data_IF_111623673227
#
_entry.id   IF_111623673227
#
_cell.length_a   1.000
_cell.length_b   1.000
_cell.length_c   1.000
_cell.angle_alpha   90.00
_cell.angle_beta   90.00
_cell.angle_gamma   90.00
#
_symmetry.space_group_name_H-M   'P 1'
#
loop_
_entity.id
_entity.type
_entity.pdbx_description
1 polymer ?
#
# COMPACT_ATOMS: atom_id res chain seq x y z
N UNK A 1 -6.14 35.32 1.72
CA UNK A 1 -6.03 33.42 1.82
C UNK A 1 -5.37 32.67 0.98
N UNK A 2 -4.21 32.00 0.36
CA UNK A 2 -3.47 31.84 -0.50
C UNK A 2 -4.40 30.77 -1.03
N UNK A 3 -4.65 30.98 -2.48
CA UNK A 3 -4.67 30.37 -3.04
C UNK A 3 -4.63 28.84 -3.40
N UNK A 4 -3.61 28.02 -2.86
CA UNK A 4 -3.34 26.58 -2.33
C UNK A 4 -3.84 26.41 -1.18
N UNK A 5 -3.97 27.11 0.08
CA UNK A 5 -4.56 26.56 0.97
C UNK A 5 -6.54 26.70 1.04
N UNK A 6 -6.60 27.67 0.02
CA UNK A 6 -7.69 27.32 -0.47
C UNK A 6 -8.17 25.87 -0.97
N UNK A 7 -7.77 25.57 -1.88
CA UNK A 7 -7.73 24.31 -2.51
C UNK A 7 -7.63 23.17 -2.04
N UNK A 8 -6.90 22.98 -0.83
CA UNK A 8 -6.29 22.43 0.37
C UNK A 8 -7.64 21.89 1.16
N UNK A 9 -8.40 23.15 1.99
CA UNK A 9 -9.63 23.09 2.60
C UNK A 9 -10.41 22.48 1.66
N UNK A 10 -10.70 22.88 0.57
CA UNK A 10 -11.82 21.94 -0.52
C UNK A 10 -11.60 20.48 -0.33
N UNK A 11 -9.93 20.46 -1.06
CA UNK A 11 -9.97 18.66 -0.97
C UNK A 11 -10.03 18.04 0.27
N UNK A 12 -9.75 18.65 1.68
CA UNK A 12 -9.98 18.38 2.80
C UNK A 12 -11.47 17.66 3.38
N UNK A 13 -12.34 19.04 2.99
CA UNK A 13 -13.76 19.09 2.96
C UNK A 13 -14.35 17.88 2.04
N UNK A 14 -13.95 17.40 0.77
CA UNK A 14 -14.46 16.39 0.17
C UNK A 14 -14.06 15.32 0.77
N UNK A 15 -12.69 14.76 1.18
CA UNK A 15 -12.21 14.38 2.02
C UNK A 15 -13.11 13.74 2.94
N UNK A 16 -13.53 14.63 3.84
CA UNK A 16 -14.11 14.43 5.10
C UNK A 16 -15.76 14.12 4.93
N UNK A 17 -15.90 14.98 3.91
CA UNK A 17 -17.74 14.99 4.39
C UNK A 17 -18.26 13.66 3.38
N UNK A 18 -17.63 13.29 1.77
CA UNK A 18 -18.14 12.03 1.68
C UNK A 18 -17.76 10.92 2.34
N UNK A 19 -16.77 10.41 2.88
CA UNK A 19 -17.41 9.45 4.45
C UNK A 19 -18.19 9.15 5.25
N UNK A 20 -18.44 10.62 5.79
CA UNK A 20 -19.41 10.62 6.76
C UNK A 20 -20.94 10.32 6.18
N UNK A 21 -21.11 11.59 5.06
CA UNK A 21 -22.19 11.32 4.34
C UNK A 21 -22.62 9.80 3.72
N UNK A 22 -21.79 8.76 3.43
CA UNK A 22 -21.72 7.74 3.51
C UNK A 22 -22.12 6.49 4.44
N UNK A 23 -21.41 7.28 5.53
CA UNK A 23 -21.74 6.51 6.88
C UNK A 23 -22.90 6.88 7.32
N UNK A 24 -23.49 7.64 7.19
CA UNK A 24 -25.26 8.50 7.82
C UNK A 24 -25.72 7.38 6.49
N UNK A 25 -25.80 7.46 5.66
CA UNK A 25 -26.89 6.24 4.49
C UNK A 25 -26.27 4.92 4.57
N UNK A 26 -25.60 4.68 5.97
CA UNK A 26 -25.61 3.08 5.60
C UNK A 26 -24.82 2.79 4.57
N UNK A 27 -24.02 3.10 3.85
CA UNK A 27 -23.45 2.64 2.35
C UNK A 27 -22.16 2.37 3.25
N UNK A 28 -21.96 1.36 3.60
CA UNK A 28 -20.22 0.77 3.61
C UNK A 28 -19.42 0.42 2.56
N UNK A 29 -20.40 -0.14 1.66
CA UNK A 29 -19.87 -0.97 -0.03
C UNK A 29 -19.49 0.11 -1.05
N UNK A 30 -19.67 1.40 -0.76
CA UNK A 30 -19.38 2.80 -1.50
C UNK A 30 -18.71 3.38 -0.54
N UNK A 31 -18.21 3.27 0.80
CA UNK A 31 -17.46 4.09 1.78
C UNK A 31 -16.00 3.21 1.22
N UNK A 32 -15.82 1.77 1.00
CA UNK A 32 -14.71 1.09 0.93
C UNK A 32 -14.78 1.12 -0.33
N UNK A 33 -15.28 1.58 -1.44
CA UNK A 33 -15.50 1.75 -3.02
C UNK A 33 -14.55 3.71 -3.00
N UNK A 34 -15.06 4.55 -1.96
CA UNK A 34 -14.39 5.71 -2.13
C UNK A 34 -12.75 5.47 -1.53
N UNK A 35 -12.89 4.63 -0.69
CA UNK A 35 -11.71 4.48 -0.02
C UNK A 35 -10.16 3.68 -1.27
N UNK A 36 -10.65 2.75 -1.42
CA UNK A 36 -9.88 2.23 -2.77
C UNK A 36 -9.58 3.10 -3.98
N UNK A 37 -10.43 4.29 -4.30
CA UNK A 37 -10.58 4.73 -5.25
C UNK A 37 -9.32 5.91 -5.18
N UNK A 38 -9.79 6.99 -3.63
CA UNK A 38 -8.60 7.96 -3.31
C UNK A 38 -7.64 7.29 -3.01
N UNK A 39 -7.54 6.18 -2.51
CA UNK A 39 -5.82 5.60 -2.30
C UNK A 39 -4.43 5.90 -3.55
N UNK A 40 -5.23 5.31 -4.85
CA UNK A 40 -4.40 5.97 -6.02
C UNK A 40 -4.80 7.12 -6.66
N UNK A 41 -5.74 7.76 -6.23
CA UNK A 41 -5.81 9.89 -6.48
C UNK A 41 -5.49 10.39 -5.32
N UNK A 42 -4.44 10.19 -5.14
CA UNK A 42 -3.18 11.12 -4.51
C UNK A 42 -3.71 12.62 -3.87
N UNK A 43 -4.36 13.04 -5.31
CA UNK A 43 -4.62 14.37 -4.74
C UNK A 43 -5.57 14.58 -4.09
N UNK A 44 -6.60 13.75 -3.37
CA UNK A 44 -7.30 14.07 -2.43
C UNK A 44 -6.58 13.80 -0.76
N UNK A 45 -5.45 13.87 -0.57
CA UNK A 45 -4.17 13.55 0.36
C UNK A 45 -4.50 15.15 1.30
N UNK A 46 -4.35 15.28 2.37
CA UNK A 46 -4.17 16.76 2.69
C UNK A 46 -2.69 17.06 3.12
N UNK A 47 -2.34 17.92 3.16
CA UNK A 47 -0.89 18.54 3.53
C UNK A 47 -1.01 19.73 4.84
N UNK A 48 -2.05 20.04 4.96
CA UNK A 48 -2.65 20.92 6.15
C UNK A 48 -1.24 21.12 7.30
N UNK A 49 -2.08 19.82 7.97
CA UNK A 49 -1.59 19.20 9.18
C UNK A 49 -0.47 18.47 9.18
N UNK A 50 -0.32 17.43 8.32
CA UNK A 50 0.49 16.43 7.78
C UNK A 50 0.34 15.62 6.77
N UNK A 51 1.28 15.06 6.16
CA UNK A 51 0.94 14.34 4.91
C UNK A 51 -0.16 13.49 5.54
N UNK A 52 -1.49 13.14 5.27
CA UNK A 52 -2.76 12.38 5.51
C UNK A 52 -2.98 12.23 4.48
N UNK A 53 -2.93 10.98 3.70
CA UNK A 53 -3.70 9.72 2.66
C UNK A 53 -5.33 9.95 3.26
N UNK A 54 -6.18 10.60 1.63
CA UNK A 54 -7.58 10.36 2.44
C UNK A 54 -7.81 9.08 2.52
N UNK A 55 -7.39 8.03 2.65
CA UNK A 55 -7.76 6.69 2.56
C UNK A 55 -7.65 6.76 4.45
N UNK A 56 -6.65 7.10 4.68
CA UNK A 56 -6.97 7.34 6.38
C UNK A 56 -7.57 8.17 6.81
N UNK A 57 -8.03 9.71 6.47
CA UNK A 57 -9.32 10.75 6.72
C UNK A 57 -10.56 9.02 6.50
N UNK A 58 -10.98 8.42 5.62
CA UNK A 58 -11.84 7.44 5.46
C UNK A 58 -11.72 6.67 7.11
N UNK A 59 -10.72 6.20 7.64
CA UNK A 59 -10.45 5.34 8.69
C UNK A 59 -10.58 6.17 10.09
N UNK A 60 -10.44 7.60 9.87
CA UNK A 60 -10.75 8.77 11.27
C UNK A 60 -12.02 8.46 11.09
N UNK A 61 -13.11 9.16 10.38
CA UNK A 61 -14.31 9.04 10.40
C UNK A 61 -15.16 7.67 10.74
N UNK A 62 -14.55 7.00 10.04
CA UNK A 62 -15.35 5.63 10.26
C UNK A 62 -15.12 4.60 11.78
N UNK A 63 -13.69 5.52 12.34
CA UNK A 63 -13.16 5.32 14.03
C UNK A 63 -13.91 4.69 14.66
N UNK A 64 -14.83 5.89 14.70
CA UNK A 64 -16.13 5.38 15.86
C UNK A 64 -17.02 4.30 15.82
N UNK A 65 -17.37 3.75 14.50
CA UNK A 65 -18.42 2.71 14.32
C UNK A 65 -17.44 1.53 14.54
N UNK A 66 -16.21 1.97 14.06
CA UNK A 66 -15.28 0.08 14.59
C UNK A 66 -14.99 0.32 15.90
N UNK A 67 -15.11 1.32 16.75
CA UNK A 67 -14.92 0.88 18.22
C UNK A 67 -15.98 0.40 18.93
N UNK A 68 -17.43 0.88 18.28
CA UNK A 68 -18.55 0.41 18.60
C UNK A 68 -19.13 -1.57 18.49
N UNK A 69 -18.15 -1.75 17.48
CA UNK A 69 -17.83 -2.97 16.86
C UNK A 69 -16.93 -3.91 17.24
N UNK A 70 -15.58 -3.18 17.92
CA UNK A 70 -14.84 -3.86 18.48
C UNK A 70 -15.19 -5.25 19.07
N UNK A 71 -15.93 -5.31 20.11
CA UNK A 71 -16.64 -6.37 20.97
C UNK A 71 -16.47 -7.53 19.84
N UNK A 72 -17.17 -7.81 18.83
CA UNK A 72 -17.37 -8.44 17.41
C UNK A 72 -15.82 -8.96 17.08
N UNK A 73 -14.78 -8.06 16.95
CA UNK A 73 -13.44 -8.19 15.90
C UNK A 73 -12.71 -9.14 16.92
N UNK A 74 -12.75 -8.95 17.94
CA UNK A 74 -11.65 -9.17 19.14
C UNK A 74 -12.21 -10.73 19.13
N UNK A 75 -13.43 -11.07 18.48
CA UNK A 75 -12.97 -12.63 18.57
C UNK A 75 -12.03 -13.49 17.55
N UNK A 76 -12.29 -12.47 16.40
CA UNK A 76 -10.71 -13.19 15.82
C UNK A 76 -9.61 -12.91 15.66
N UNK A 77 -8.96 -14.06 15.95
CA UNK A 77 -7.57 -14.35 16.07
C UNK A 77 -6.55 -13.27 15.32
N UNK A 78 -6.53 -12.74 14.19
CA UNK A 78 -5.67 -11.80 13.19
C UNK A 78 -6.11 -10.50 14.24
N UNK A 79 -6.85 -10.30 14.81
CA UNK A 79 -7.68 -8.64 15.14
C UNK A 79 -6.85 -8.84 16.91
N UNK A 80 -6.81 -9.96 17.58
CA UNK A 80 -6.09 -9.89 18.42
C UNK A 80 -4.66 -9.98 18.46
N UNK A 81 -3.86 -10.51 17.80
CA UNK A 81 -2.78 -10.35 17.29
C UNK A 81 -2.57 -8.78 17.31
N UNK A 82 -3.32 -8.11 16.57
CA UNK A 82 -3.33 -6.64 15.86
C UNK A 82 -3.54 -5.68 17.28
N UNK A 83 -4.34 -5.89 18.08
CA UNK A 83 -4.49 -5.51 19.38
C UNK A 83 -3.01 -5.85 20.42
N UNK A 84 -2.28 -6.65 20.07
CA UNK A 84 -1.54 -7.20 21.31
C UNK A 84 -0.24 -6.05 20.75
N UNK A 85 -0.08 -5.82 19.14
CA UNK A 85 0.40 -5.38 18.62
C UNK A 85 0.93 -4.15 19.11
N UNK A 86 -0.52 -3.33 19.16
CA UNK A 86 -0.94 -2.26 19.07
C UNK A 86 -0.82 -1.51 21.15
N UNK A 87 -0.90 -2.14 21.72
CA UNK A 87 -0.95 -2.14 22.77
C UNK A 87 0.34 -2.33 23.45
N UNK A 88 1.56 -2.80 22.50
CA UNK A 88 2.85 -2.89 22.83
C UNK A 88 3.21 -1.67 22.24
N UNK A 89 2.90 -1.01 21.10
CA UNK A 89 2.96 0.33 20.63
C UNK A 89 2.86 1.34 21.11
N UNK A 90 1.93 1.37 22.02
CA UNK A 90 1.60 2.41 23.20
C UNK A 90 2.72 2.40 24.05
N UNK A 91 3.38 1.79 24.78
CA UNK A 91 4.27 1.28 25.63
C UNK A 91 5.37 1.40 24.98
N UNK A 92 6.16 0.96 24.23
CA UNK A 92 7.19 1.71 22.89
C UNK A 92 7.02 2.96 23.20
N UNK A 93 6.02 3.62 22.74
CA UNK A 93 5.74 4.87 22.53
C UNK A 93 5.48 6.26 23.78
N UNK A 94 5.43 5.89 24.64
CA UNK A 94 5.31 6.21 25.65
C UNK A 94 7.09 6.03 26.79
N UNK A 95 7.29 4.80 26.62
CA UNK A 95 9.10 5.08 26.91
C UNK A 95 9.92 5.42 26.06
N UNK A 96 9.72 5.49 24.45
CA UNK A 96 10.59 6.01 23.67
C UNK A 96 10.03 7.74 23.24
N UNK A 97 9.05 7.99 23.43
CA UNK A 97 8.73 8.99 23.37
C UNK A 97 8.28 10.50 23.75
N UNK A 98 8.28 9.93 25.19
CA UNK A 98 7.61 10.19 26.28
C UNK A 98 8.92 10.70 27.28
N UNK A 99 9.32 8.65 28.48
CA UNK A 99 10.37 8.81 28.94
C UNK A 99 11.32 9.32 28.80
N UNK A 100 11.74 8.43 27.67
CA UNK A 100 13.03 8.58 27.55
C UNK A 100 13.85 9.34 26.20
N UNK A 101 12.92 10.02 26.04
CA UNK A 101 12.69 10.64 23.92
C UNK A 101 14.22 10.51 23.15
N UNK A 102 14.16 10.11 22.08
CA UNK A 102 15.28 10.52 21.42
C UNK A 102 15.67 11.41 21.18
N UNK A 103 16.93 11.80 21.01
CA UNK A 103 17.47 13.23 20.92
C UNK A 103 17.66 13.49 19.61
N UNK A 104 17.24 14.68 18.93
CA UNK A 104 17.06 15.18 18.20
C UNK A 104 17.58 15.84 17.75
N UNK A 105 18.44 15.26 16.13
CA UNK A 105 19.53 15.45 15.23
C UNK A 105 19.42 16.99 14.97
N UNK A 106 18.62 17.88 15.07
CA UNK A 106 18.87 19.48 14.30
C UNK A 106 18.75 20.36 15.03
N UNK A 107 18.61 20.17 16.37
CA UNK A 107 19.05 20.97 17.62
C UNK A 107 17.81 22.68 17.82
N UNK A 108 16.86 22.55 16.63
CA UNK A 108 15.80 23.77 16.31
C UNK A 108 14.72 23.57 16.71
N UNK A 109 13.89 24.64 16.58
CA UNK A 109 12.54 24.38 16.93
C UNK A 109 11.75 23.66 15.96
N UNK A 110 10.93 22.82 16.22
CA UNK A 110 10.39 21.90 15.05
C UNK A 110 8.86 22.06 15.88
N UNK A 111 7.99 21.62 14.31
CA UNK A 111 6.50 21.58 14.77
C UNK A 111 6.17 20.50 15.49
N UNK A 112 5.64 20.39 16.43
CA UNK A 112 4.83 19.03 17.39
C UNK A 112 5.09 17.57 16.55
N UNK A 113 4.59 17.72 15.38
CA UNK A 113 4.40 16.50 14.85
C UNK A 113 5.95 15.63 14.37
N UNK A 114 6.43 16.76 14.25
CA UNK A 114 8.06 15.90 14.04
C UNK A 114 8.92 15.90 15.39
N UNK A 115 8.20 16.00 16.76
CA UNK A 115 8.42 15.78 17.64
C UNK A 115 8.50 14.32 17.93
N UNK A 116 9.51 13.92 19.09
CA UNK A 116 9.29 12.27 19.62
C UNK A 116 7.58 11.82 19.96
N UNK A 117 7.36 13.04 20.99
CA UNK A 117 5.77 12.60 21.02
C UNK A 117 4.86 13.00 20.33
N UNK A 118 4.90 13.89 19.03
CA UNK A 118 3.62 13.87 17.90
C UNK A 118 4.30 13.00 17.07
N UNK A 119 5.17 12.57 17.02
CA UNK A 119 5.38 11.32 15.87
C UNK A 119 4.79 9.87 16.62
N UNK A 120 5.15 9.90 18.12
CA UNK A 120 4.31 9.01 18.66
C UNK A 120 2.68 9.35 18.25
N UNK A 121 2.39 10.36 18.60
CA UNK A 121 0.57 10.29 18.38
C UNK A 121 0.35 10.25 17.14
N UNK A 122 0.86 10.64 16.72
CA UNK A 122 0.73 10.77 14.51
C UNK A 122 0.79 9.35 14.45
N UNK A 123 1.36 8.20 14.74
CA UNK A 123 1.99 7.05 14.46
C UNK A 123 0.32 6.27 14.70
N UNK A 124 0.58 6.48 15.94
CA UNK A 124 -0.65 5.55 16.58
C UNK A 124 -2.07 6.01 16.08
N UNK A 125 -2.49 7.10 15.89
CA UNK A 125 -3.29 8.01 15.14
C UNK A 125 -3.43 7.21 13.36
N UNK A 126 -2.29 7.21 12.88
CA UNK A 126 -2.52 6.24 11.62
C UNK A 126 -2.66 4.59 11.60
N UNK A 127 -2.24 3.98 12.87
CA UNK A 127 -2.32 2.84 12.85
C UNK A 127 -3.79 2.30 13.45
N UNK A 128 -4.31 3.75 14.07
CA UNK A 128 -5.95 2.81 14.31
C UNK A 128 -6.85 3.47 13.26
N UNK A 129 -6.51 4.27 12.31
CA UNK A 129 -6.86 4.55 11.20
C UNK A 129 -7.13 3.41 10.16
N UNK A 130 -5.94 2.96 9.52
CA UNK A 130 -5.82 1.78 9.35
C UNK A 130 -6.43 0.38 9.61
N UNK A 131 -6.82 0.24 11.29
CA UNK A 131 -7.68 -0.62 11.74
C UNK A 131 -8.94 -0.14 11.02
N UNK A 132 -9.67 0.75 11.38
CA UNK A 132 -10.77 1.18 10.97
C UNK A 132 -11.33 0.97 9.36
N UNK A 133 -10.11 1.22 9.08
CA UNK A 133 -10.37 0.50 7.08
C UNK A 133 -10.36 -0.72 7.27
N UNK A 134 -9.66 -1.34 7.81
CA UNK A 134 -9.71 -2.82 7.96
C UNK A 134 -11.20 -3.54 8.45
N UNK A 135 -11.58 -2.70 9.68
CA UNK A 135 -12.78 -3.46 9.93
C UNK A 135 -14.30 -2.79 9.16
N UNK A 136 -13.97 -1.84 7.91
CA UNK A 136 -14.82 -0.66 7.16
C UNK A 136 -15.17 -2.13 5.99
N UNK A 137 -13.36 -2.64 5.40
CA UNK A 137 -13.72 -4.10 4.56
C UNK A 137 -14.45 -5.24 4.95
N UNK A 138 -14.16 -5.52 5.72
CA UNK A 138 -14.87 -6.56 6.89
C UNK A 138 -16.32 -6.53 7.11
N UNK A 139 -17.00 -5.35 7.02
CA UNK A 139 -18.37 -5.25 6.75
C UNK A 139 -18.59 -5.03 5.90
N UNK A 140 -18.34 -4.59 4.80
CA UNK A 140 -19.28 -4.11 3.49
C UNK A 140 -18.53 -5.34 2.40
N UNK A 141 -17.53 -6.56 2.59
CA UNK A 141 -17.56 -7.60 2.13
C UNK A 141 -19.03 -8.88 2.50
N UNK A 142 -19.87 -8.99 1.69
CA UNK A 142 -20.63 -10.10 1.63
C UNK A 142 -20.26 -11.43 2.14
N UNK A 143 -19.46 -12.00 1.40
CA UNK A 143 -18.55 -13.37 1.10
C UNK A 143 -17.09 -13.17 0.95
N UNK A 144 -16.68 -13.93 1.41
CA UNK A 144 -15.09 -13.96 1.26
C UNK A 144 -14.66 -13.90 -0.29
N UNK A 145 -15.51 -14.54 -1.11
CA UNK A 145 -15.62 -13.91 -3.15
C UNK A 145 -16.13 -12.71 -3.28
N UNK A 146 -16.37 -12.15 -2.42
CA UNK A 146 -16.90 -10.64 -3.03
C UNK A 146 -15.66 -9.59 -2.73
N UNK A 147 -14.51 -10.02 -3.64
CA UNK A 147 -13.60 -8.65 -3.74
C UNK A 147 -13.53 -7.65 -4.51
N UNK A 148 -14.44 -8.21 -5.21
CA UNK A 148 -15.21 -7.35 -6.76
C UNK A 148 -15.00 -5.98 -6.45
N UNK A 149 -15.56 -5.43 -5.21
CA UNK A 149 -15.53 -3.97 -5.09
C UNK A 149 -14.53 -3.25 -4.41
N UNK A 150 -13.61 -3.67 -3.75
CA UNK A 150 -12.17 -3.66 -3.70
C UNK A 150 -11.58 -3.84 -4.88
N UNK A 151 -11.32 -4.72 -6.04
CA UNK A 151 -10.07 -4.62 -7.23
C UNK A 151 -11.17 -3.57 -8.16
N UNK A 152 -12.43 -3.65 -8.06
CA UNK A 152 -12.74 -2.38 -8.98
C UNK A 152 -12.03 -1.17 -9.03
N UNK A 153 -12.47 -0.97 -7.53
CA UNK A 153 -12.50 0.38 -7.26
C UNK A 153 -11.16 1.02 -6.93
N UNK A 154 -9.83 -0.27 -6.72
CA UNK A 154 -8.74 0.25 -6.90
C UNK A 154 -8.25 0.63 -8.58
N UNK A 155 -8.62 -0.49 -9.35
CA UNK A 155 -8.32 -0.63 -11.04
C UNK A 155 -8.80 0.64 -11.19
N UNK A 156 -9.98 0.99 -10.76
CA UNK A 156 -10.55 2.49 -11.31
C UNK A 156 -9.62 3.94 -11.10
N UNK A 157 -8.91 3.73 -9.47
CA UNK A 157 -8.22 4.88 -8.99
C UNK A 157 -6.92 4.44 -10.04
N UNK A 158 -6.16 3.49 -10.11
CA UNK A 158 -5.33 3.28 -10.64
C UNK A 158 -5.05 3.78 -12.79
N UNK A 159 -6.12 3.76 -13.21
CA UNK A 159 -6.80 4.17 -14.72
C UNK A 159 -7.27 5.32 -14.65
N UNK A 160 -7.75 6.53 -13.64
CA UNK A 160 -8.02 8.00 -13.73
C UNK A 160 -6.58 8.50 -13.43
N UNK A 161 -5.62 7.18 -12.61
CA UNK A 161 -4.25 8.15 -12.48
C UNK A 161 -3.69 8.07 -13.01
N UNK A 162 -3.73 6.59 -14.32
CA UNK A 162 -2.57 6.41 -15.26
C UNK A 162 -3.15 7.59 -16.59
N UNK A 163 -4.39 7.69 -16.61
CA UNK A 163 -4.71 8.41 -17.64
C UNK A 163 -3.97 9.78 -17.77
N UNK A 164 -4.64 10.22 -16.59
CA UNK A 164 -4.06 11.73 -16.11
C UNK A 164 -2.23 11.69 -16.23
N UNK A 165 -1.66 10.74 -15.95
CA UNK A 165 0.14 10.49 -16.24
C UNK A 165 0.00 10.68 -17.61
N UNK A 166 -0.93 9.73 -18.49
CA UNK A 166 -0.65 9.75 -19.99
C UNK A 166 -1.10 10.82 -20.88
N UNK A 167 -2.26 11.70 -20.35
CA UNK A 167 -2.79 12.96 -20.84
C UNK A 167 -1.62 14.38 -20.52
N UNK A 168 -1.25 14.36 -19.08
CA UNK A 168 -0.63 15.25 -18.59
C UNK A 168 1.05 14.73 -19.50
N UNK A 169 1.84 13.35 -19.54
CA UNK A 169 2.95 13.88 -20.59
C UNK A 169 2.55 14.27 -21.98
N UNK A 170 1.19 14.14 -22.68
CA UNK A 170 0.97 14.16 -23.96
C UNK A 170 0.90 16.00 -24.15
N UNK A 171 0.24 16.91 -23.45
CA UNK A 171 -0.21 17.75 -23.27
C UNK A 171 0.51 18.91 -22.34
N UNK A 172 1.86 18.25 -21.87
CA UNK A 172 2.98 18.69 -20.52
C UNK A 172 1.95 19.35 -19.49
N UNK A 173 1.04 18.73 -18.74
CA UNK A 173 0.18 19.19 -18.12
C UNK A 173 0.65 18.59 -16.84
N UNK A 174 0.98 18.99 -15.18
CA UNK A 174 0.71 18.49 -14.01
C UNK A 174 -0.85 18.66 -13.63
N UNK A 175 -1.23 17.66 -13.55
CA UNK A 175 -2.64 17.54 -13.07
C UNK A 175 -2.77 17.14 -12.01
N UNK A 176 -1.63 16.90 -11.23
CA UNK A 176 -1.41 17.15 -9.58
C UNK A 176 -1.39 18.53 -8.96
N UNK A 177 0.19 19.07 -9.94
CA UNK A 177 -0.13 20.88 -9.23
C UNK A 177 -1.29 21.19 -9.59
N UNK A 178 -1.90 21.22 -10.83
CA UNK A 178 -2.84 22.25 -11.53
C UNK A 178 -4.21 21.63 -10.04
N UNK A 179 -4.54 21.02 -9.82
CA UNK A 179 -5.67 20.71 -8.79
C UNK A 179 -4.76 21.15 -7.61
N UNK A 180 -3.63 20.38 -6.96
CA UNK A 180 -4.14 20.94 -5.53
C UNK A 180 -2.68 22.35 -4.80
N UNK A 181 -2.45 22.43 -5.85
CA UNK A 181 -1.69 24.18 -6.32
C UNK A 181 0.10 23.45 -5.64
N UNK A 182 0.67 22.09 -5.25
CA UNK A 182 1.49 21.44 -4.34
C UNK A 182 2.88 21.73 -5.08
N UNK A 183 3.99 22.51 -5.52
CA UNK A 183 4.96 22.13 -6.30
C UNK A 183 5.99 21.29 -5.77
N UNK A 184 5.76 20.86 -4.59
CA UNK A 184 6.80 20.12 -3.86
C UNK A 184 7.85 18.81 -4.25
N UNK A 185 7.67 18.13 -5.46
CA UNK A 185 8.08 17.24 -6.34
C UNK A 185 7.63 18.07 -7.66
N UNK A 186 8.49 18.94 -8.44
CA UNK A 186 8.20 19.07 -9.51
C UNK A 186 8.85 18.19 -10.29
N UNK A 187 8.24 17.64 -11.27
CA UNK A 187 8.59 17.12 -12.23
C UNK A 187 10.08 17.39 -13.02
N UNK A 188 11.30 16.33 -12.74
CA UNK A 188 12.12 16.99 -14.01
C UNK A 188 11.93 16.14 -15.28
N UNK A 189 11.65 17.02 -16.15
CA UNK A 189 11.84 16.92 -17.42
C UNK A 189 10.72 16.36 -18.35
N UNK A 190 10.77 14.72 -18.05
CA UNK A 190 10.30 13.87 -18.46
C UNK A 190 10.03 12.53 -17.51
N UNK A 191 9.62 12.63 -16.45
CA UNK A 191 8.50 11.66 -15.44
C UNK A 191 6.94 12.31 -15.00
N UNK A 192 6.35 11.55 -15.12
CA UNK A 192 4.47 11.87 -15.07
C UNK A 192 4.57 11.14 -13.27
N UNK A 193 3.64 12.15 -12.90
CA UNK A 193 2.92 11.73 -11.35
C UNK A 193 1.79 11.59 -11.69
N UNK A 194 0.62 11.92 -12.77
CA UNK A 194 -0.80 11.96 -12.86
C UNK A 194 -1.56 12.60 -11.62
N UNK A 195 -2.19 11.84 -11.15
CA UNK A 195 -2.85 12.64 -9.64
C UNK A 195 -2.46 12.10 -8.60
N UNK A 196 -0.60 11.47 -8.47
CA UNK A 196 -0.08 10.53 -7.36
C UNK A 196 1.21 12.20 -6.75
N UNK A 197 1.65 11.90 -5.75
CA UNK A 197 2.07 13.39 -5.15
C UNK A 197 3.24 13.39 -5.49
N UNK A 198 4.06 11.56 -6.26
CA UNK A 198 5.33 11.34 -6.88
C UNK A 198 5.13 10.87 -7.91
N UNK A 199 6.31 10.88 -8.89
CA UNK A 199 6.17 9.71 -9.94
C UNK A 199 6.22 8.07 -9.20
N UNK A 200 7.30 8.03 -8.67
CA UNK A 200 6.80 6.50 -7.85
C UNK A 200 5.14 6.34 -7.74
N UNK A 201 4.28 6.96 -6.87
CA UNK A 201 3.05 6.71 -6.53
C UNK A 201 2.26 6.25 -7.52
N UNK A 202 2.58 7.32 -8.94
CA UNK A 202 1.84 6.62 -10.01
C UNK A 202 2.65 5.09 -10.61
N UNK A 203 3.57 5.15 -10.78
CA UNK A 203 4.17 3.58 -11.15
C UNK A 203 3.36 2.41 -10.11
N UNK A 204 3.62 3.01 -8.88
CA UNK A 204 3.13 1.70 -8.19
C UNK A 204 1.18 1.17 -8.51
N UNK A 205 0.53 2.62 -8.48
CA UNK A 205 -0.81 2.57 -8.31
C UNK A 205 -0.99 1.52 -9.70
N UNK A 206 -0.40 1.93 -10.67
CA UNK A 206 -0.66 1.80 -11.55
C UNK A 206 -0.32 -0.04 -11.85
N UNK A 207 1.08 -0.26 -11.11
CA UNK A 207 1.09 -1.48 -10.85
C UNK A 207 0.04 -2.68 -10.61
N UNK A 208 -0.42 -2.27 -9.11
CA UNK A 208 -1.15 -2.63 -8.57
C UNK A 208 -2.34 -2.82 -9.62
N UNK A 209 -3.10 -1.56 -10.17
CA UNK A 209 -3.93 -1.82 -11.16
C UNK A 209 -4.56 -3.13 -12.12
N UNK A 210 -2.64 -3.00 -12.87
CA UNK A 210 -2.70 -3.74 -13.75
C UNK A 210 -2.75 -5.29 -12.99
N UNK A 211 -1.79 -6.05 -12.23
CA UNK A 211 -1.96 -6.85 -11.46
C UNK A 211 -3.29 -7.31 -10.96
N UNK A 212 -3.87 -6.39 -10.60
CA UNK A 212 -5.30 -7.07 -10.08
C UNK A 212 -6.39 -7.24 -11.18
N UNK A 213 -6.09 -6.66 -12.35
CA UNK A 213 -6.90 -7.03 -13.54
C UNK A 213 -6.29 -8.24 -14.12
N UNK A 214 -5.15 -8.49 -13.97
CA UNK A 214 -4.81 -9.80 -14.55
C UNK A 214 -4.94 -11.08 -13.44
N UNK A 215 -5.76 -10.94 -12.58
CA UNK A 215 -6.10 -11.90 -11.32
C UNK A 215 -7.58 -12.20 -11.99
N UNK A 216 -8.38 -11.58 -12.78
CA UNK A 216 -9.44 -11.92 -13.39
C UNK A 216 -9.42 -12.65 -13.88
N UNK A 217 -10.69 -13.94 -13.41
CA UNK A 217 -10.59 -15.20 -14.52
C UNK A 217 -11.43 -14.89 -16.14
N UNK A 218 -12.45 -13.74 -15.96
CA UNK A 218 -12.75 -13.30 -16.63
C UNK A 218 -12.79 -12.05 -17.21
N UNK A 219 -12.16 -10.91 -18.22
CA UNK A 219 -12.01 -10.09 -18.71
C UNK A 219 -13.10 -9.38 -19.42
N UNK A 220 -13.39 -8.83 -19.65
CA UNK A 220 -14.83 -7.77 -20.41
C UNK A 220 -13.52 -6.91 -21.35
N UNK A 221 -14.66 -6.39 -22.60
CA UNK A 221 -13.84 -5.46 -23.13
C UNK A 221 -13.38 -4.02 -22.31
N UNK A 222 -14.05 -4.04 -21.82
CA UNK A 222 -14.14 -2.67 -20.82
C UNK A 222 -12.80 -2.63 -20.11
N UNK A 223 -12.35 -4.42 -19.51
CA UNK A 223 -11.07 -4.05 -18.73
C UNK A 223 -10.05 -4.26 -19.34
N UNK A 224 -10.08 -4.54 -21.10
CA UNK A 224 -8.98 -4.04 -21.48
C UNK A 224 -8.78 -2.54 -22.06
N UNK A 225 -9.85 -1.80 -21.90
CA UNK A 225 -9.72 -0.26 -22.30
C UNK A 225 -9.48 0.39 -20.88
N UNK A 226 -10.09 -0.22 -19.78
CA UNK A 226 -8.96 0.27 -18.56
C UNK A 226 -7.50 -0.55 -18.77
N UNK A 227 -6.60 -1.55 -18.68
CA UNK A 227 -5.83 -1.23 -19.19
C UNK A 227 -4.79 -0.46 -19.90
N UNK A 228 -4.77 -0.23 -20.94
CA UNK A 228 -4.39 1.01 -21.87
C UNK A 228 -4.01 2.45 -20.58
N UNK A 229 -4.62 2.88 -19.96
CA UNK A 229 -4.20 4.11 -19.69
C UNK A 229 -3.49 3.71 -17.99
N UNK A 230 -3.60 2.54 -17.75
CA UNK A 230 -2.82 2.26 -16.14
C UNK A 230 -1.22 1.64 -16.82
N UNK A 231 -1.04 0.94 -18.43
CA UNK A 231 -0.05 0.42 -18.85
C UNK A 231 0.80 1.98 -19.04
N UNK A 232 0.44 2.92 -20.04
CA UNK A 232 0.92 4.02 -20.09
C UNK A 232 1.39 5.20 -18.97
N UNK A 233 0.55 4.76 -18.00
CA UNK A 233 0.92 5.12 -16.79
C UNK A 233 1.79 4.53 -16.15
N UNK A 234 1.87 3.38 -16.17
CA UNK A 234 3.22 2.89 -15.35
C UNK A 234 4.70 3.37 -16.64
N UNK A 235 4.41 3.65 -17.53
CA UNK A 235 5.56 3.28 -18.32
C UNK A 235 5.93 5.28 -18.50
N UNK A 236 5.47 5.80 -18.14
CA UNK A 236 5.69 7.07 -18.15
C UNK A 236 5.66 7.99 -17.19
N UNK A 237 5.51 6.96 -16.01
CA UNK A 237 6.36 7.10 -14.84
C UNK A 237 7.10 7.09 -14.25
N UNK A 238 7.96 6.16 -15.19
CA UNK A 238 9.89 5.90 -15.24
C UNK A 238 10.12 5.47 -13.95
N UNK A 239 9.04 4.62 -12.92
CA UNK A 239 9.19 3.99 -11.76
C UNK A 239 9.80 3.29 -11.98
N UNK A 240 11.31 2.41 -11.62
CA UNK A 240 12.10 1.66 -11.68
C UNK A 240 11.27 0.76 -10.29
N UNK A 241 10.13 1.17 -9.19
CA UNK A 241 9.85 0.67 -7.85
C UNK A 241 8.59 -0.60 -8.73
N UNK A 242 7.75 0.85 -9.53
CA UNK A 242 6.38 0.16 -10.54
C UNK A 242 6.68 -0.98 -11.12
N UNK A 243 7.83 -0.96 -11.87
CA UNK A 243 8.53 -1.73 -12.83
C UNK A 243 8.55 -3.33 -12.40
N UNK A 244 9.63 -3.15 -11.33
CA UNK A 244 9.69 -4.42 -10.31
C UNK A 244 8.64 -4.81 -9.25
N UNK A 245 7.61 -3.78 -8.97
CA UNK A 245 6.14 -4.49 -8.23
C UNK A 245 5.40 -5.40 -9.81
N UNK A 246 5.09 -4.22 -10.86
CA UNK A 246 4.43 -5.19 -11.74
C UNK A 246 5.28 -6.42 -12.14
N UNK A 247 6.36 -6.60 -12.32
CA UNK A 247 6.74 -8.01 -12.58
C UNK A 247 6.51 -9.46 -11.76
N UNK A 248 6.44 -8.74 -10.14
CA UNK A 248 6.56 -9.58 -9.39
C UNK A 248 4.93 -10.03 -9.25
N UNK A 249 3.88 -8.85 -9.39
CA UNK A 249 2.60 -9.04 -9.52
C UNK A 249 2.23 -10.08 -11.11
N UNK A 250 3.19 -10.11 -12.04
CA UNK A 250 2.84 -11.03 -12.89
C UNK A 250 3.50 -12.46 -12.49
N UNK A 251 4.51 -12.50 -12.06
CA UNK A 251 5.00 -13.41 -11.23
C UNK A 251 3.93 -14.37 -10.47
N UNK A 252 3.38 -13.80 -9.32
CA UNK A 252 2.07 -14.21 -8.41
C UNK A 252 1.09 -14.77 -9.53
N UNK A 253 0.81 -14.06 -10.33
CA UNK A 253 -0.36 -14.51 -11.13
C UNK A 253 -0.35 -15.55 -12.17
N UNK A 254 1.05 -16.23 -12.65
CA UNK A 254 1.51 -17.16 -13.11
C UNK A 254 1.93 -17.87 -12.37
N UNK A 255 2.15 -18.06 -11.14
CA UNK A 255 2.30 -19.06 -10.30
C UNK A 255 0.84 -19.47 -9.83
N UNK A 256 0.43 -18.75 -9.40
CA UNK A 256 -0.86 -18.87 -8.57
C UNK A 256 -2.20 -18.95 -9.07
N UNK A 257 -2.27 -18.06 -10.59
CA UNK A 257 -3.15 -17.90 -10.99
C UNK A 257 -3.87 -18.88 -12.06
N UNK A 258 -4.65 -18.79 -12.83
CA UNK A 258 -5.58 -19.81 -13.30
C UNK A 258 -4.68 -19.93 -14.85
N UNK A 259 -4.91 -20.90 -15.66
CA UNK A 259 -4.52 -21.58 -17.09
C UNK A 259 -4.97 -20.06 -17.76
N UNK A 260 -5.99 -19.70 -17.56
CA UNK A 260 -6.90 -18.75 -18.84
C UNK A 260 -5.97 -17.23 -18.21
N UNK A 261 -5.18 -17.07 -16.83
CA UNK A 261 -4.55 -15.94 -16.34
C UNK A 261 -3.62 -15.66 -16.90
N UNK A 262 -2.65 -17.30 -17.07
CA UNK A 262 -1.27 -17.56 -17.44
C UNK A 262 -1.64 -16.96 -19.31
N UNK A 263 -2.28 -17.30 -19.76
CA UNK A 263 -2.62 -16.83 -21.68
C UNK A 263 -2.96 -15.59 -21.67
N UNK A 264 -3.68 -14.66 -20.56
CA UNK A 264 -3.66 -13.41 -20.63
C UNK A 264 -2.43 -12.58 -19.92
N UNK A 265 -1.72 -13.13 -19.48
CA UNK A 265 -0.45 -12.41 -18.92
C UNK A 265 0.46 -12.47 -20.76
N UNK A 266 0.47 -13.79 -21.34
CA UNK A 266 1.67 -13.72 -22.64
C UNK A 266 1.04 -12.55 -23.42
N UNK A 267 -0.79 -12.76 -23.55
CA UNK A 267 -1.07 -11.43 -24.31
C UNK A 267 -0.78 -10.32 -23.76
N UNK A 268 -0.79 -10.16 -22.50
CA UNK A 268 -0.48 -8.61 -22.24
C UNK A 268 1.23 -8.08 -22.53
N UNK A 269 2.08 -9.39 -21.98
CA UNK A 269 3.27 -9.12 -22.32
C UNK A 269 4.00 -9.01 -23.94
N UNK A 270 3.23 -9.81 -24.61
CA UNK A 270 2.88 -9.58 -26.08
C UNK A 270 3.03 -8.54 -26.64
N UNK A 271 1.76 -7.32 -25.83
CA UNK A 271 1.10 -5.82 -26.16
C UNK A 271 2.07 -5.14 -25.63
N UNK A 272 2.64 -5.44 -24.58
CA UNK A 272 3.17 -5.01 -23.95
C UNK A 272 4.84 -4.48 -24.62
N UNK A 273 5.27 -5.69 -25.27
CA UNK A 273 6.66 -5.90 -26.23
C UNK A 273 6.58 -4.98 -27.21
N UNK A 274 5.24 -5.15 -27.61
CA UNK A 274 4.78 -4.03 -29.59
C UNK A 274 4.67 -2.86 -28.80
N UNK A 275 4.21 -2.12 -27.41
CA UNK A 275 4.58 -1.05 -27.73
C UNK A 275 5.42 -0.71 -27.62
N UNK A 276 6.41 -1.17 -26.61
CA UNK A 276 7.90 -0.70 -26.07
C UNK A 276 8.35 -0.20 -27.60
N UNK A 277 8.31 -1.77 -28.85
CA UNK A 277 9.03 -1.20 -29.90
C UNK A 277 8.23 -0.24 -30.79
N UNK A 278 7.48 0.09 -30.56
CA UNK A 278 6.84 1.18 -31.38
C UNK A 278 7.46 2.40 -30.56
N UNK A 279 7.18 2.62 -29.52
CA UNK A 279 7.81 3.96 -28.68
C UNK A 279 9.36 4.12 -29.40
N UNK A 280 10.00 2.32 -29.38
CA UNK A 280 11.87 3.01 -29.98
C UNK A 280 11.61 3.39 -31.40
N UNK A 281 10.66 2.91 -32.09
CA UNK A 281 11.04 2.71 -33.18
C UNK A 281 10.21 4.56 -33.58
N UNK A 282 9.23 5.18 -32.96
CA UNK A 282 8.75 6.21 -33.36
C UNK A 282 9.31 7.55 -32.53
N UNK A 283 9.50 7.49 -31.22
CA UNK A 283 10.28 8.26 -29.97
C UNK A 283 12.25 7.90 -29.76
N UNK A 284 12.72 7.56 -30.82
CA UNK A 284 14.10 6.59 -30.19
C UNK A 284 15.25 7.36 -28.89
N UNK A 285 14.60 8.77 -29.31
CA UNK A 285 15.41 10.12 -28.08
C UNK A 285 14.96 9.10 -26.74
N UNK A 286 13.05 8.97 -26.58
CA UNK A 286 12.51 9.19 -25.30
C UNK A 286 12.73 7.39 -25.13
N UNK A 287 13.54 6.55 -26.08
CA UNK A 287 13.53 5.35 -25.43
C UNK A 287 14.95 5.17 -24.94
N UNK A 288 15.54 5.98 -25.43
CA UNK A 288 17.64 6.27 -24.62
C UNK A 288 17.26 7.28 -23.63
N UNK A 289 16.84 7.88 -23.38
CA UNK A 289 17.11 8.43 -22.08
C UNK A 289 16.33 7.71 -21.25
N UNK A 290 15.13 6.79 -21.36
CA UNK A 290 14.17 6.23 -20.51
C UNK A 290 15.51 4.61 -19.71
N UNK A 291 15.93 3.94 -21.15
CA UNK A 291 16.81 3.42 -20.66
C UNK A 291 18.10 3.77 -19.97
N UNK A 292 19.00 4.76 -20.10
CA UNK A 292 19.84 5.53 -19.24
C UNK A 292 19.39 5.83 -18.40
N UNK A 293 18.45 6.49 -17.98
CA UNK A 293 17.89 6.50 -16.61
C UNK A 293 17.71 5.61 -15.92
N UNK A 294 17.18 4.63 -16.44
CA UNK A 294 16.50 3.23 -15.57
C UNK A 294 18.15 2.49 -15.37
N UNK A 295 18.81 2.49 -16.31
CA UNK A 295 20.43 2.18 -16.01
C UNK A 295 21.34 2.55 -15.24
N UNK A 296 21.48 3.85 -14.98
CA UNK A 296 22.09 4.45 -13.97
C UNK A 296 21.59 4.63 -12.92
N UNK A 297 20.58 4.08 -12.71
CA UNK A 297 19.81 4.09 -11.33
C UNK A 297 19.87 2.51 -10.83
N UNK A 298 20.16 1.70 -11.04
CA UNK A 298 20.64 0.37 -11.44
C UNK A 298 21.57 0.57 -10.88
N UNK A 299 22.45 1.30 -11.79
CA UNK A 299 24.05 1.72 -11.45
C UNK A 299 24.89 2.24 -10.01
N UNK A 300 23.93 3.17 -10.42
CA UNK A 300 24.48 4.27 -8.75
C UNK A 300 23.96 3.69 -7.30
N UNK A 301 23.33 2.70 -7.56
CA UNK A 301 23.16 1.45 -5.96
C UNK A 301 23.71 0.83 -6.03
N UNK A 302 24.76 0.78 -7.27
CA UNK A 302 26.19 0.20 -6.82
C UNK A 302 27.10 0.55 -6.78
N UNK A 303 27.38 1.87 -6.62
CA UNK A 303 28.12 2.78 -6.68
C UNK A 303 28.67 3.23 -5.30
N UNK A 304 27.87 3.73 -4.80
CA UNK A 304 29.13 4.42 -3.68
C UNK A 304 29.60 3.58 -3.31
N UNK A 305 31.11 4.51 -3.73
CA UNK A 305 32.42 4.47 -2.77
C UNK A 305 32.11 4.31 -0.97
N UNK A 306 31.39 3.19 -0.38
CA UNK A 306 31.56 3.27 0.66
C UNK A 306 32.55 2.47 1.13
N UNK A 307 33.44 2.62 2.01
CA UNK A 307 34.67 1.73 2.65
C UNK A 307 33.79 0.58 2.38
N UNK A 308 34.56 -0.71 1.97
CA UNK A 308 34.23 -1.39 2.07
C UNK A 308 33.28 -2.11 3.48
N UNK A 309 32.12 -2.72 3.03
CA UNK A 309 31.12 -2.70 4.44
C UNK A 309 31.61 -3.68 5.21
N UNK A 310 31.77 -3.39 6.43
CA UNK A 310 32.30 -4.56 7.57
C UNK A 310 31.79 -5.67 7.46
N UNK A 311 30.64 -5.85 7.25
CA UNK A 311 29.93 -7.38 7.23
C UNK A 311 28.73 -7.21 5.85
N UNK A 312 28.24 -8.45 5.52
CA UNK A 312 27.61 -8.49 4.41
C UNK A 312 25.83 -8.14 4.73
N UNK A 313 25.57 -7.93 6.06
CA UNK A 313 23.76 -7.08 6.31
C UNK A 313 24.24 -5.76 6.03
N UNK A 314 25.80 -5.11 6.36
CA UNK A 314 25.70 -3.37 5.90
C UNK A 314 25.44 -3.64 4.66
N UNK A 315 26.89 -4.63 3.87
CA UNK A 315 26.22 -4.78 2.04
C UNK A 315 25.26 -4.60 1.94
N UNK A 316 24.14 -5.65 2.16
CA UNK A 316 23.02 -5.39 2.06
C UNK A 316 22.27 -4.31 2.23
N UNK A 317 22.31 -3.64 3.52
CA UNK A 317 21.80 -2.68 3.74
C UNK A 317 21.68 -1.89 2.66
N UNK A 318 23.14 -1.02 2.18
CA UNK A 318 23.59 -0.21 1.27
C UNK A 318 22.87 -0.33 0.40
N UNK A 319 22.43 -1.37 -0.06
CA UNK A 319 21.48 -1.37 -1.30
C UNK A 319 20.25 -1.30 -1.48
N UNK A 320 19.41 -1.01 -0.11
CA UNK A 320 18.22 -0.54 0.04
C UNK A 320 18.10 1.15 -0.46
N UNK A 321 16.53 1.42 -0.72
CA UNK A 321 16.48 2.85 -0.74
C UNK A 321 17.11 3.49 0.42
N UNK A 322 17.20 5.00 0.05
CA UNK A 322 18.09 5.85 1.49
C UNK A 322 17.53 5.86 2.80
N UNK A 323 15.98 6.24 2.63
CA UNK A 323 15.07 6.01 4.31
C UNK A 323 15.37 4.58 4.65
N UNK A 324 15.25 3.69 3.96
CA UNK A 324 15.29 2.07 4.13
C UNK A 324 16.53 1.65 4.62
N UNK A 325 17.73 1.73 3.58
CA UNK A 325 19.07 2.00 4.11
C UNK A 325 19.60 2.79 5.64
N UNK A 326 19.24 3.75 5.69
CA UNK A 326 19.36 4.38 7.22
C UNK A 326 18.86 3.36 8.21
N UNK A 327 17.56 2.98 8.38
CA UNK A 327 16.96 2.51 9.41
C UNK A 327 17.56 0.87 9.51
N UNK A 328 17.98 0.47 8.48
CA UNK A 328 18.74 -1.15 8.33
C UNK A 328 19.47 -1.07 8.66
N UNK A 329 20.65 0.18 8.23
CA UNK A 329 21.99 0.34 8.99
C UNK A 329 22.13 0.58 10.85
N UNK A 330 21.34 1.32 11.09
CA UNK A 330 20.72 1.66 12.31
C UNK A 330 20.30 0.06 13.33
N UNK A 331 19.58 -0.60 12.72
CA UNK A 331 19.30 -1.82 13.08
C UNK A 331 20.09 -2.63 13.43
N UNK A 332 21.06 -2.75 12.24
CA UNK A 332 22.30 -3.65 12.33
C UNK A 332 23.26 -3.77 13.54
N UNK A 333 23.54 -2.01 13.19
CA UNK A 333 24.43 -1.83 14.23
C UNK A 333 23.84 -1.69 16.02
N UNK A 334 22.60 -1.87 16.08
CA UNK A 334 22.31 -1.73 17.29
C UNK A 334 21.10 -3.35 17.27
N UNK A 335 21.66 -4.16 17.17
CA UNK A 335 20.54 -5.27 17.15
C UNK A 335 19.82 -5.36 18.33
N UNK A 336 19.77 -5.16 19.43
CA UNK A 336 18.84 -5.24 20.29
C UNK A 336 17.34 -4.24 19.82
N UNK A 337 17.51 -3.45 18.97
CA UNK A 337 15.84 -2.71 18.48
C UNK A 337 15.21 -3.83 17.43
N UNK A 338 16.02 -4.93 16.57
CA UNK A 338 15.78 -5.63 16.17
C UNK A 338 14.68 -6.41 17.02
N UNK A 339 14.84 -6.57 18.25
CA UNK A 339 13.77 -7.54 19.14
C UNK A 339 13.35 -6.64 19.85
N UNK A 340 13.19 -5.20 20.36
CA UNK A 340 11.61 -4.59 20.69
C UNK A 340 11.92 -3.41 20.32
N UNK A 341 12.35 -3.16 18.81
CA UNK A 341 11.76 -1.90 18.31
C UNK A 341 12.39 -0.31 18.90
N UNK A 342 12.06 0.32 17.85
CA UNK A 342 12.28 2.09 18.17
C UNK A 342 11.35 2.77 18.86
N UNK A 343 9.74 2.46 18.82
CA UNK A 343 8.58 2.71 19.05
C UNK A 343 7.94 3.29 18.37
N UNK A 344 6.62 3.44 18.08
CA UNK A 344 6.06 4.18 16.72
C UNK A 344 6.27 5.29 16.40
N UNK A 345 6.88 5.72 15.08
CA UNK A 345 7.17 6.86 14.22
C UNK A 345 8.19 6.88 14.46
N UNK A 346 9.31 6.44 15.37
CA UNK A 346 10.43 7.03 16.11
C UNK A 346 11.87 6.83 15.22
N UNK A 347 11.81 5.75 14.64
CA UNK A 347 12.92 4.68 14.22
C UNK A 347 13.69 6.04 13.06
N UNK A 348 12.96 7.11 12.81
CA UNK A 348 13.66 7.84 11.72
C UNK A 348 14.62 8.59 12.38
N UNK A 349 14.46 9.08 13.83
CA UNK A 349 15.37 9.69 14.36
C UNK A 349 16.75 8.82 14.73
N UNK A 350 17.07 7.80 15.81
CA UNK A 350 18.10 7.20 15.85
C UNK A 350 18.67 7.21 14.29
N UNK A 351 18.12 6.69 13.45
CA UNK A 351 18.17 5.87 11.75
C UNK A 351 18.85 7.16 10.91
N UNK A 352 18.51 8.73 11.28
CA UNK A 352 18.85 9.48 10.61
C UNK A 352 20.26 9.87 10.94
N UNK A 353 21.21 9.36 12.14
CA UNK A 353 22.61 9.51 11.99
C UNK A 353 23.45 8.03 11.33
N UNK A 354 22.63 7.46 10.74
CA UNK A 354 23.31 6.44 9.84
C UNK A 354 22.83 6.30 8.51
N UNK A 355 22.76 7.36 8.22
CA UNK A 355 23.06 7.95 6.37
C UNK A 355 23.97 7.11 6.09
N UNK A 356 23.96 6.57 4.53
CA UNK A 356 24.62 6.28 3.91
C UNK A 356 25.95 7.15 3.38
N UNK A 357 27.30 7.06 3.50
CA UNK A 357 28.16 7.85 3.36
C UNK A 357 27.83 8.18 1.33
N UNK A 358 28.24 8.98 1.02
CA UNK A 358 28.54 9.64 -0.65
C UNK A 358 27.04 10.71 -0.93
N UNK A 359 26.74 10.33 -1.59
CA UNK A 359 25.46 11.19 -2.24
C UNK A 359 24.06 11.54 -1.68
N UNK A 360 24.13 10.93 -0.58
CA UNK A 360 22.65 10.94 0.18
C UNK A 360 23.23 12.37 0.97
N UNK A 361 24.90 12.24 1.70
CA UNK A 361 25.14 13.11 2.25
C UNK A 361 24.94 14.69 2.17
N UNK A 362 25.15 14.28 0.99
CA UNK A 362 24.81 16.04 0.05
C UNK A 362 23.71 16.52 0.00
N UNK A 363 22.61 15.29 -0.40
CA UNK A 363 21.31 15.95 -0.29
C UNK A 363 20.57 16.21 0.96
N UNK A 364 21.58 15.41 2.04
CA UNK A 364 20.80 15.01 3.28
C UNK A 364 21.71 15.48 4.48
N UNK A 365 22.32 17.03 4.72
CA UNK A 365 23.52 17.23 5.40
C UNK A 365 22.44 17.05 6.77
N UNK A 366 21.48 17.18 7.40
CA UNK A 366 20.81 16.82 8.91
C UNK A 366 20.68 15.73 9.14
N UNK A 367 20.68 14.51 8.42
CA UNK A 367 20.26 13.22 8.50
C UNK A 367 19.15 12.99 7.76
N UNK A 368 18.69 11.91 7.29
CA UNK A 368 17.02 11.54 6.57
C UNK A 368 15.72 11.34 8.20
N UNK A 369 15.12 12.41 7.70
CA UNK A 369 13.85 12.49 8.55
C UNK A 369 12.77 11.90 8.07
N UNK A 370 12.57 10.39 7.58
CA UNK A 370 11.56 9.42 7.12
C UNK A 370 11.41 8.37 7.82
N UNK A 371 10.61 7.26 7.28
CA UNK A 371 10.42 6.39 8.06
C UNK A 371 10.59 5.40 6.71
N UNK A 372 10.57 3.78 7.10
CA UNK A 372 11.45 3.07 6.05
C UNK A 372 9.96 3.18 5.33
N UNK A 373 10.66 2.55 3.78
CA UNK A 373 9.52 2.21 2.97
C UNK A 373 8.98 0.72 2.96
N UNK A 374 9.92 0.08 3.06
CA UNK A 374 9.73 -1.54 3.14
C UNK A 374 8.75 -1.72 4.17
N UNK A 375 7.70 -2.70 4.27
CA UNK A 375 6.60 -2.78 4.94
C UNK A 375 7.49 -3.83 6.24
N UNK A 376 7.95 -5.05 5.95
CA UNK A 376 8.76 -5.48 6.81
C UNK A 376 9.81 -5.03 7.76
N UNK A 377 10.35 -4.04 7.18
CA UNK A 377 11.62 -3.33 7.67
C UNK A 377 10.59 -2.20 8.66
N UNK A 378 9.78 -1.47 8.25
CA UNK A 378 8.39 -0.66 9.24
C UNK A 378 8.38 -0.99 10.13
N UNK A 379 7.78 -2.63 10.15
CA UNK A 379 7.13 -3.21 10.80
C UNK A 379 8.41 -3.55 11.98
N UNK A 380 9.56 -4.30 11.59
CA UNK A 380 10.80 -4.42 12.83
C UNK A 380 10.95 -3.30 13.48
N UNK A 381 11.12 -2.13 12.58
CA UNK A 381 11.67 -0.52 13.43
C UNK A 381 11.19 -0.67 14.06
N UNK A 382 9.64 -0.39 13.94
CA UNK A 382 8.83 0.12 14.84
C UNK A 382 8.42 -0.67 16.54
N UNK A 383 7.88 -1.77 16.34
CA UNK A 383 7.69 -2.91 16.93
C UNK A 383 8.43 -3.76 17.34
N UNK A 384 9.26 -4.01 16.52
CA UNK A 384 10.80 -5.16 16.91
C UNK A 384 9.70 -6.79 16.27
N UNK A 385 10.65 -7.71 17.01
CA UNK A 385 10.02 -9.02 16.13
C UNK A 385 8.73 -9.10 17.16
N UNK A 386 8.08 -8.67 17.82
CA UNK A 386 6.62 -8.71 18.58
C UNK A 386 6.01 -7.97 17.48
N UNK A 387 6.26 -7.33 16.85
CA UNK A 387 5.37 -6.34 15.57
C UNK A 387 5.05 -7.88 14.32
N UNK A 388 6.98 -8.24 13.94
CA UNK A 388 6.57 -9.69 12.69
C UNK A 388 5.74 -10.49 13.33
N UNK A 389 5.86 -11.05 14.39
CA UNK A 389 5.11 -12.30 14.78
C UNK A 389 3.84 -11.84 14.77
N UNK A 390 3.14 -10.83 15.52
CA UNK A 390 2.12 -10.29 15.58
C UNK A 390 0.92 -10.64 13.65
N UNK A 391 1.73 -9.48 13.02
CA UNK A 391 1.67 -9.38 11.80
C UNK A 391 1.95 -10.83 10.90
N UNK A 392 2.38 -11.57 10.97
CA UNK A 392 2.72 -12.82 10.49
C UNK A 392 1.50 -14.05 11.25
N UNK A 393 1.21 -13.78 12.39
CA UNK A 393 -0.41 -14.54 13.12
C UNK A 393 -1.37 -14.18 12.44
N UNK A 394 -1.73 -12.71 12.03
CA UNK A 394 -2.95 -12.32 11.05
C UNK A 394 -2.59 -12.79 9.32
N UNK A 395 -1.78 -12.81 9.10
CA UNK A 395 -1.68 -13.07 7.52
C UNK A 395 -1.77 -15.29 7.88
N UNK A 396 -1.02 -15.74 8.47
CA UNK A 396 -1.24 -17.08 8.57
C UNK A 396 -2.81 -17.42 8.80
N UNK A 397 -3.71 -16.43 9.55
CA UNK A 397 -4.70 -17.10 9.89
C UNK A 397 -5.61 -16.70 8.71
N UNK A 398 -5.34 -15.71 8.41
CA UNK A 398 -6.35 -14.95 6.67
C UNK A 398 -5.97 -15.92 5.75
N UNK A 399 -4.55 -16.94 5.58
CA UNK A 399 -4.82 -17.37 4.55
C UNK A 399 -4.95 -18.94 5.09
N UNK A 400 -4.82 -19.00 6.06
CA UNK A 400 -5.93 -20.66 6.48
C UNK A 400 -7.05 -20.57 6.49
N UNK A 401 -7.91 -19.43 6.13
CA UNK A 401 -9.33 -19.00 5.93
C UNK A 401 -9.66 -19.20 4.47
N UNK A 402 -8.61 -18.61 3.79
CA UNK A 402 -8.55 -18.50 2.43
C UNK A 402 -8.65 -19.24 1.60
N UNK A 403 -7.72 -20.53 2.15
CA UNK A 403 -7.51 -21.73 1.43
C UNK A 403 -8.39 -22.51 1.60
N UNK A 404 -9.50 -22.47 3.12
CA UNK A 404 -10.41 -23.47 3.22
C UNK A 404 -11.19 -22.62 2.44
N UNK A 405 -11.60 -22.15 1.78
CA UNK A 405 -12.84 -21.57 1.18
C UNK A 405 -12.06 -22.08 -0.55
N UNK A 406 -10.95 -21.59 -0.94
CA UNK A 406 -10.54 -21.61 -1.85
C UNK A 406 -10.81 -23.74 -2.27
N UNK A 407 -9.98 -24.29 -1.22
CA UNK A 407 -10.37 -25.74 -1.25
C UNK A 407 -11.89 -26.51 -2.03
N UNK A 408 -12.73 -25.49 -1.25
CA UNK A 408 -13.87 -26.16 -1.95
C UNK A 408 -14.76 -25.48 -2.61
N UNK A 409 -14.16 -24.37 -3.69
CA UNK A 409 -14.41 -24.16 -4.82
C UNK A 409 -14.58 -24.79 -5.75
N UNK A 410 -15.10 -25.61 -5.95
CA UNK A 410 -15.74 -26.56 -7.63
C UNK A 410 -15.59 -25.93 -8.88
N UNK A 411 -15.86 -24.95 -8.42
CA UNK A 411 -16.08 -24.11 -9.79
C UNK A 411 -15.06 -22.81 -10.37
N UNK A 412 -13.78 -23.11 -10.04
CA UNK A 412 -12.72 -22.64 -10.19
C UNK A 412 -12.88 -21.31 -10.63
N UNK A 413 -13.51 -20.58 -9.25
CA UNK A 413 -13.92 -19.07 -9.21
C UNK A 413 -13.52 -18.04 -8.18
N UNK A 414 -14.25 -17.57 -7.67
CA UNK A 414 -13.95 -16.64 -6.96
C UNK A 414 -13.14 -16.40 -5.57
N UNK A 415 -13.49 -17.50 -4.71
CA UNK A 415 -12.60 -17.40 -3.59
C UNK A 415 -10.68 -17.82 -3.94
N UNK A 416 -10.46 -18.26 -5.32
CA UNK A 416 -9.42 -18.30 -5.31
C UNK A 416 -9.05 -16.65 -5.75
N UNK A 417 -9.83 -16.14 -6.62
CA UNK A 417 -9.27 -14.92 -6.85
C UNK A 417 -9.32 -14.08 -5.76
N UNK A 418 -10.07 -14.24 -4.45
CA UNK A 418 -9.80 -13.58 -3.10
C UNK A 418 -8.59 -13.91 -2.43
N UNK A 419 -7.91 -15.29 -2.52
CA UNK A 419 -6.72 -15.69 -2.47
C UNK A 419 -5.98 -14.64 -3.20
N UNK A 420 -5.49 -14.76 -4.30
CA UNK A 420 -4.58 -14.08 -5.06
C UNK A 420 -4.99 -12.39 -4.87
N UNK A 421 -6.12 -11.84 -4.45
CA UNK A 421 -6.00 -10.52 -4.31
C UNK A 421 -5.03 -10.37 -2.61
N UNK A 422 -5.26 -11.14 -2.09
CA UNK A 422 -4.87 -11.03 -0.79
C UNK A 422 -3.60 -10.96 -0.51
N UNK A 423 -2.97 -12.63 -1.37
CA UNK A 423 -1.09 -12.96 -1.64
C UNK A 423 -0.53 -11.51 -2.27
N UNK A 424 -1.24 -10.93 -3.56
CA UNK A 424 -0.59 -9.83 -3.87
C UNK A 424 -0.63 -8.63 -2.83
N UNK A 425 -1.48 -8.49 -2.34
CA UNK A 425 -1.71 -7.18 -1.54
C UNK A 425 -0.34 -7.37 -0.66
N UNK A 426 -0.21 -8.69 0.08
CA UNK A 426 0.80 -9.08 0.95
C UNK A 426 2.19 -9.06 0.28
N UNK A 427 2.28 -9.65 -0.65
CA UNK A 427 3.69 -9.40 -1.39
C UNK A 427 4.14 -7.74 -1.67
N UNK A 428 3.05 -7.40 -1.94
CA UNK A 428 3.36 -5.30 -1.94
C UNK A 428 3.57 -5.15 -1.14
N UNK A 429 3.23 -5.32 -0.13
CA UNK A 429 3.21 -5.16 1.53
C UNK A 429 4.86 -5.51 1.83
N UNK A 430 5.12 -6.30 1.74
CA UNK A 430 6.40 -6.91 1.70
C UNK A 430 7.44 -5.82 1.34
N UNK A 431 7.23 -5.89 -0.11
CA UNK A 431 8.14 -5.24 -1.28
C UNK A 431 8.64 -4.44 -1.35
N UNK A 432 7.50 -3.16 -0.77
CA UNK A 432 7.41 -2.24 -1.09
C UNK A 432 6.36 -1.37 -0.03
N UNK A 433 6.71 0.32 0.79
CA UNK A 433 6.17 1.11 0.75
C UNK A 433 5.18 1.28 2.56
N UNK A 434 6.06 2.06 2.54
CA UNK A 434 4.95 3.50 3.35
C UNK A 434 3.95 2.17 4.31
N UNK A 435 3.28 2.52 4.97
CA UNK A 435 2.03 2.27 5.52
C UNK A 435 0.96 2.65 5.19
N UNK A 436 1.20 2.58 3.82
CA UNK A 436 0.16 2.93 3.27
C UNK A 436 -1.79 2.06 3.53
N UNK A 437 -2.26 2.72 3.81
CA UNK A 437 -3.66 1.83 3.97
C UNK A 437 -4.40 0.79 2.79
N UNK A 438 -3.37 0.81 2.07
CA UNK A 438 -3.73 -0.20 1.16
C UNK A 438 -3.67 -1.87 1.53
N UNK A 439 -2.38 -1.73 2.39
CA UNK A 439 -2.50 -2.87 2.80
C UNK A 439 -3.54 -3.05 4.45
N UNK A 440 -4.06 -2.10 4.59
CA UNK A 440 -5.37 -2.46 5.33
C UNK A 440 -6.53 -2.90 4.50
N UNK A 441 -6.76 -2.40 3.53
CA UNK A 441 -7.88 -2.99 2.41
C UNK A 441 -7.82 -4.63 2.28
N UNK A 442 -6.19 -5.03 2.00
CA UNK A 442 -5.76 -6.65 2.02
C UNK A 442 -6.30 -7.13 3.12
N UNK A 443 -5.73 -6.59 3.94
CA UNK A 443 -5.73 -7.36 5.43
C UNK A 443 -7.11 -7.37 5.73
N UNK A 444 -8.31 -6.48 5.15
CA UNK A 444 -9.69 -6.59 5.49
C UNK A 444 -10.05 -7.49 4.66
N UNK A 445 -9.52 -8.22 3.14
CA UNK A 445 -10.20 -9.33 2.46
C UNK A 445 -9.98 -10.66 3.86
N UNK A 446 -8.95 -10.49 4.55
CA UNK A 446 -8.64 -11.91 4.79
C UNK A 446 -8.91 -12.06 6.30
N UNK A 447 -9.55 -10.96 6.31
CA UNK A 447 -9.85 -11.18 8.27
C UNK A 447 -11.77 -11.29 8.05
N UNK A 448 -12.05 -11.04 7.06
CA UNK A 448 -13.45 -11.01 6.64
C UNK A 448 -13.69 -12.82 6.32
N UNK A 449 -12.55 -13.24 5.96
CA UNK A 449 -12.57 -14.82 5.33
C UNK A 449 -12.08 -16.10 7.03
N UNK A 450 -11.62 -14.62 7.80
CA UNK A 450 -12.12 -15.86 9.01
C UNK A 450 -12.76 -15.54 9.82
N UNK A 451 -13.36 -14.30 9.42
CA UNK A 451 -14.99 -14.31 10.35
C UNK A 451 -16.22 -14.91 9.61
N UNK A 452 -16.21 -15.06 8.40
CA UNK A 452 -16.93 -15.98 7.47
C UNK A 452 -16.86 -17.54 8.30
N UNK A 453 -15.68 -18.22 8.42
CA UNK A 453 -15.26 -19.53 8.85
C UNK A 453 -15.44 -20.03 10.04
N UNK A 454 -15.35 -18.65 11.17
CA UNK A 454 -15.94 -18.74 12.69
C UNK A 454 -17.81 -18.68 12.55
N UNK A 455 -18.59 -18.43 11.80
CA UNK A 455 -19.83 -18.19 11.62
C UNK A 455 -20.12 -19.36 11.26
N UNK A 456 -19.39 -20.29 10.50
CA UNK A 456 -19.44 -21.86 10.16
C UNK A 456 -20.60 -21.71 8.88
N UNK A 457 -20.40 -20.38 8.12
CA UNK A 457 -20.33 -20.15 6.74
C UNK A 457 -19.79 -21.48 5.86
N UNK A 458 -20.53 -22.58 5.24
CA UNK A 458 -20.17 -23.19 4.12
C UNK A 458 -19.87 -22.61 2.75
N UNK A 459 -18.69 -23.01 1.92
CA UNK A 459 -19.11 -22.50 0.78
C UNK A 459 -20.22 -22.68 0.03
N UNK A 460 -20.56 -21.69 -0.85
CA UNK A 460 -22.05 -21.89 -1.10
C UNK A 460 -22.20 -23.33 -1.97
N UNK A 461 -20.80 -23.64 -2.94
CA UNK A 461 -21.48 -24.98 -3.66
C UNK A 461 -21.67 -26.06 -2.62
N UNK A 462 -20.76 -26.19 -1.33
CA UNK A 462 -21.44 -26.97 -0.06
C UNK A 462 -23.13 -27.27 0.09
N UNK A 463 -23.60 -25.56 0.16
CA UNK A 463 -25.23 -25.39 0.53
C UNK A 463 -25.99 -25.60 -0.77
N UNK A 464 -25.21 -25.66 -1.73
CA UNK A 464 -26.00 -26.15 -3.74
C UNK A 464 -26.40 -27.83 -3.40
N UNK A 465 -25.10 -28.28 -2.70
CA UNK A 465 -25.05 -29.82 -3.18
C UNK A 465 -26.14 -30.79 -1.75
N UNK A 466 -26.12 -30.44 -1.24
CA UNK A 466 -27.33 -30.76 -0.09
C UNK A 466 -28.46 -30.50 -0.53
N UNK A 467 -28.87 -31.79 -1.46
CA UNK A 467 -30.76 -31.71 -1.16
C UNK A 467 -31.32 -31.49 0.17
N UNK A 468 -32.45 -30.69 -0.08
CA UNK A 468 -33.12 -30.92 0.72
C UNK A 468 -33.77 -32.29 1.27
N UNK A 469 -33.22 -32.95 2.03
CA UNK A 469 -33.65 -34.17 2.39
C UNK A 469 -34.46 -33.66 4.17
N UNK A 470 -35.63 -33.12 3.55
CA UNK A 470 -36.64 -32.30 4.38
C UNK A 470 -38.09 -32.13 4.04
N UNK A 471 -38.40 -32.38 2.82
CA UNK A 471 -40.13 -32.35 2.86
C UNK A 471 -40.57 -33.62 2.25
N UNK A 472 -40.06 -34.05 3.02
CA UNK A 472 -41.20 -35.83 2.66
C UNK A 472 -42.06 -35.44 3.86
N UNK A 473 -43.43 -34.83 3.70
CA UNK A 473 -44.48 -35.15 4.56
C UNK A 473 -45.18 -36.33 4.77
N UNK A 474 -45.15 -36.84 5.65
CA UNK A 474 -46.06 -37.91 6.09
C UNK A 474 -47.27 -37.77 5.24
N UNK A 475 -47.82 -38.48 4.47
CA UNK A 475 -49.01 -38.79 3.83
C UNK A 475 -49.61 -39.74 4.99
#
# INVERSE_FOLDING_TARGET
MNAVLARQIVLLAISVSVPALLILFNKPRHLVGWCCFTLFTEVFDTTIFTNLPAGRVVGLVYLPVAIVAARDWLKLTPARAWLVNFIYLIGLGVLFGFVFPWPDSTGGFRPFNLMPQGRTIVYLVRVLSDFSVTILVVRALRDPSDTRIVTKWLTYGAAVTGAAGVVGYLLNIDFYLLITGLREYATRDFRERGLSFEPRGLGLSCAYGLTLLLIKPRRTQKDWLVMIPIAGGLLFSFSTSGLACFAVGVALVFCFGSGRNRIALATAAIALLLMLTIIAVVRPALFGDATHEISSRLEGRGTTEANDPPNMAEAIALRLDVFDASAALFLVRNPRYIFIGTGPGLVSLPASFHVPKGIYTVVWPNGIDSLPTHGLLHELANSGVIGIVTWLIGVWSSMKALNYFAAHDHRRGPYREARLVFIVGMVFFLLQISPSPIWAVFRGVGWHAVAARLRGRRPAAVQAAIPELGSAAPG
#
